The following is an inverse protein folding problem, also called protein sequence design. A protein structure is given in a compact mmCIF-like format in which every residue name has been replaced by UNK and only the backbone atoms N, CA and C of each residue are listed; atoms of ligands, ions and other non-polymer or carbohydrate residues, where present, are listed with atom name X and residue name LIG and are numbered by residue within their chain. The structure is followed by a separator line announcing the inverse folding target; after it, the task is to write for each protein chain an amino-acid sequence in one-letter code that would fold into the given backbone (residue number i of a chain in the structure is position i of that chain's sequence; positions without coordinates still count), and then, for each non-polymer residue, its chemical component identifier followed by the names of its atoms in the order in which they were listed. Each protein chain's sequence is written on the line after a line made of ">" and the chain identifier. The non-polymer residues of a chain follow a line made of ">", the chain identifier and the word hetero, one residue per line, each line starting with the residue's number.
data_IF_525764211309
#
_entry.id   IF_525764211309
#
_cell.length_a   1.000
_cell.length_b   1.000
_cell.length_c   1.000
_cell.angle_alpha   90.00
_cell.angle_beta   90.00
_cell.angle_gamma   90.00
#
_symmetry.space_group_name_H-M   'P 1'
#
loop_
_entity.id
_entity.type
_entity.pdbx_description
1 polymer ?
#
# COMPACT_ATOMS: atom_id res chain seq x y z
N UNK A 1 19.65 -15.82 -25.26
CA UNK A 1 19.46 -16.79 -25.02
C UNK A 1 18.18 -17.04 -24.32
N UNK A 2 17.88 -18.19 -24.44
CA UNK A 2 15.96 -18.52 -24.10
C UNK A 2 15.31 -18.22 -22.59
N UNK A 3 14.05 -18.47 -22.82
CA UNK A 3 13.54 -17.81 -21.59
C UNK A 3 13.58 -18.67 -20.14
N UNK A 4 13.87 -18.00 -19.13
CA UNK A 4 13.31 -18.22 -18.11
C UNK A 4 11.86 -17.82 -17.83
N UNK A 5 11.11 -18.98 -17.74
CA UNK A 5 9.82 -19.50 -17.60
C UNK A 5 9.37 -18.22 -16.21
N UNK A 6 9.08 -17.34 -16.30
CA UNK A 6 8.27 -17.25 -15.03
C UNK A 6 7.17 -17.51 -14.61
N UNK A 7 6.74 -18.53 -13.78
CA UNK A 7 5.79 -19.11 -13.27
C UNK A 7 4.73 -18.00 -12.66
N UNK A 8 3.83 -17.68 -13.27
CA UNK A 8 2.88 -16.44 -13.10
C UNK A 8 1.46 -16.45 -12.91
N UNK A 9 1.10 -16.28 -11.53
CA UNK A 9 -0.12 -16.81 -11.15
C UNK A 9 -0.41 -16.22 -9.48
N UNK A 10 -0.03 -14.87 -9.31
CA UNK A 10 -0.24 -14.66 -7.57
C UNK A 10 -1.35 -13.25 -7.99
N UNK A 11 -2.92 -13.87 -8.17
CA UNK A 11 -3.85 -13.08 -7.98
C UNK A 11 -4.02 -12.58 -6.61
N UNK A 12 -3.42 -11.23 -6.74
CA UNK A 12 -3.61 -10.92 -5.29
C UNK A 12 -4.49 -9.45 -6.07
N UNK A 13 -5.56 -8.76 -5.17
CA UNK A 13 -6.66 -8.18 -5.14
C UNK A 13 -6.90 -6.17 -4.62
N UNK A 14 -7.24 -6.03 -4.84
CA UNK A 14 -8.74 -5.80 -5.71
C UNK A 14 -8.21 -5.57 -7.21
N UNK A 15 -7.39 -4.52 -7.56
CA UNK A 15 -6.85 -4.32 -9.19
C UNK A 15 -5.64 -5.34 -9.65
N UNK A 16 -6.01 -7.03 -9.46
CA UNK A 16 -5.66 -8.15 -9.62
C UNK A 16 -5.62 -7.96 -11.07
N UNK A 17 -6.67 -7.31 -12.03
CA UNK A 17 -7.11 -7.65 -13.22
C UNK A 17 -5.86 -6.50 -14.18
N UNK A 18 -5.79 -5.29 -13.92
CA UNK A 18 -4.72 -4.34 -13.72
C UNK A 18 -3.30 -4.83 -13.66
N UNK A 19 -3.27 -5.24 -12.65
CA UNK A 19 -1.60 -5.58 -12.71
C UNK A 19 -1.52 -6.78 -13.37
N UNK A 20 -1.79 -7.95 -13.21
CA UNK A 20 -2.15 -9.21 -14.30
C UNK A 20 -1.62 -8.93 -16.01
N UNK A 21 -2.73 -7.51 -16.10
CA UNK A 21 -2.95 -6.92 -18.07
C UNK A 21 -1.20 -6.79 -18.09
N UNK A 22 -0.89 -5.99 -17.39
CA UNK A 22 0.33 -4.90 -17.04
C UNK A 22 1.58 -5.98 -16.82
N UNK A 23 1.44 -7.13 -16.18
CA UNK A 23 2.26 -8.29 -16.03
C UNK A 23 2.81 -8.90 -17.20
N UNK A 24 1.57 -8.64 -18.28
CA UNK A 24 1.82 -10.15 -18.98
C UNK A 24 1.48 -8.94 -20.42
N UNK A 25 2.12 -7.95 -20.69
CA UNK A 25 2.04 -6.46 -21.75
C UNK A 25 0.89 -7.03 -22.52
N UNK A 26 -0.28 -7.25 -21.98
CA UNK A 26 -1.45 -6.88 -22.75
C UNK A 26 -1.96 -5.73 -22.51
N UNK A 27 -1.00 -4.24 -21.90
CA UNK A 27 -0.83 -2.93 -22.06
C UNK A 27 0.29 -2.11 -20.76
N UNK A 28 -0.09 -0.75 -21.47
CA UNK A 28 1.76 -0.18 -21.12
C UNK A 28 1.32 0.03 -19.69
N UNK A 29 0.09 0.40 -18.87
CA UNK A 29 -0.36 0.81 -17.74
C UNK A 29 -1.19 0.12 -17.30
N UNK A 30 -2.12 0.39 -16.06
CA UNK A 30 -3.39 -0.38 -15.09
C UNK A 30 -3.67 1.05 -14.51
N UNK A 31 -4.74 1.29 -14.21
CA UNK A 31 -5.33 1.87 -13.33
C UNK A 31 -5.98 0.76 -12.06
N UNK A 32 -6.08 1.25 -10.66
CA UNK A 32 -6.44 0.93 -9.62
C UNK A 32 -7.41 1.97 -8.75
N UNK A 33 -7.70 0.95 -7.46
CA UNK A 33 -7.82 1.42 -6.03
C UNK A 33 -7.37 1.37 -5.30
N UNK A 34 -6.42 2.07 -4.21
CA UNK A 34 -5.54 1.41 -3.22
C UNK A 34 -6.24 1.86 -1.98
N UNK A 35 -7.31 1.09 -1.78
CA UNK A 35 -8.15 1.64 0.03
C UNK A 35 -7.38 0.94 0.97
N UNK A 36 -6.45 -0.04 1.25
CA UNK A 36 -5.99 -0.52 2.00
C UNK A 36 -4.38 -1.82 1.49
N UNK A 37 -3.96 -0.98 0.23
CA UNK A 37 -2.81 -1.21 -0.50
C UNK A 37 -3.18 -2.24 -1.84
N UNK A 38 -4.66 -1.97 -2.55
CA UNK A 38 -5.23 -2.98 -3.41
C UNK A 38 -3.96 -2.26 -5.09
N UNK A 39 -3.50 -1.05 -4.75
CA UNK A 39 -2.35 -1.14 -6.03
C UNK A 39 -0.67 -1.42 -5.67
N UNK A 40 -0.37 -1.02 -4.59
CA UNK A 40 0.70 -1.48 -4.35
C UNK A 40 0.94 -2.90 -4.22
N UNK A 41 0.43 -3.55 -2.93
CA UNK A 41 0.37 -5.27 -3.12
C UNK A 41 0.45 -5.81 -4.55
N UNK A 42 -0.59 -5.67 -5.56
CA UNK A 42 -0.63 -6.16 -6.27
C UNK A 42 0.75 -6.25 -7.45
N UNK A 43 1.04 -4.66 -7.38
CA UNK A 43 2.41 -4.27 -7.99
C UNK A 43 3.65 -4.95 -7.35
N UNK A 44 3.55 -5.16 -6.20
CA UNK A 44 4.77 -5.72 -5.37
C UNK A 44 4.89 -7.33 -6.28
N UNK A 45 3.68 -7.95 -6.00
CA UNK A 45 3.89 -9.44 -6.48
C UNK A 45 3.99 -9.57 -7.94
N UNK A 46 3.50 -8.76 -9.21
CA UNK A 46 4.07 -8.99 -9.94
C UNK A 46 4.73 -8.34 -10.74
N UNK A 47 5.82 -7.87 -9.58
CA UNK A 47 6.88 -7.37 -10.41
C UNK A 47 6.87 -5.57 -11.24
N UNK A 48 5.62 -5.07 -10.44
CA UNK A 48 5.63 -4.04 -11.71
C UNK A 48 5.89 -2.47 -10.02
N UNK A 49 6.00 -1.71 -10.90
CA UNK A 49 5.89 -0.30 -10.44
C UNK A 49 4.78 0.23 -9.98
N UNK A 50 4.61 0.73 -9.14
CA UNK A 50 3.19 1.35 -8.62
C UNK A 50 2.91 2.15 -7.46
N UNK A 51 2.13 3.23 -8.09
CA UNK A 51 1.94 4.19 -7.30
C UNK A 51 0.29 4.17 -6.59
N UNK A 52 0.32 4.56 -4.79
CA UNK A 52 -1.07 5.55 -4.74
C UNK A 52 -0.38 6.76 -3.90
N UNK A 53 -0.99 7.94 -4.87
CA UNK A 53 -0.58 9.38 -4.38
C UNK A 53 -1.43 9.37 -3.11
N UNK A 54 -0.78 11.00 -2.70
CA UNK A 54 -1.56 11.73 -1.02
C UNK A 54 -3.07 11.31 -1.81
N UNK A 55 -4.00 10.74 -0.95
CA UNK A 55 -5.58 10.66 -0.87
C UNK A 55 -6.14 12.50 -1.42
N UNK A 56 -6.85 11.37 -2.21
CA UNK A 56 -7.58 13.25 -3.24
C UNK A 56 -7.03 13.85 -3.91
N UNK A 57 -5.63 13.51 -4.14
CA UNK A 57 -5.14 14.30 -5.19
C UNK A 57 -5.28 14.22 -6.90
N UNK A 58 -6.06 13.11 -7.07
CA UNK A 58 -6.86 12.49 -8.42
C UNK A 58 -8.03 12.02 -7.89
N UNK A 59 -9.32 12.80 -8.25
CA UNK A 59 -10.47 12.92 -8.35
C UNK A 59 -11.26 11.51 -8.88
N UNK A 60 -11.51 10.79 -8.11
CA UNK A 60 -12.41 9.66 -7.99
C UNK A 60 -13.44 9.55 -8.10
N UNK A 61 -14.76 10.92 -8.11
CA UNK A 61 -15.46 11.04 -8.85
C UNK A 61 -16.24 9.66 -10.30
N UNK A 62 -16.97 9.34 -10.25
CA UNK A 62 -17.50 8.05 -11.02
C UNK A 62 -16.83 6.68 -10.31
N UNK A 63 -16.04 6.34 -9.44
CA UNK A 63 -15.63 5.00 -9.22
C UNK A 63 -17.07 4.02 -7.63
N UNK A 64 -16.60 3.01 -7.86
CA UNK A 64 -17.54 2.64 -6.64
C UNK A 64 -16.83 2.71 -5.53
N UNK A 65 -17.21 3.62 -4.37
CA UNK A 65 -16.51 3.71 -2.69
C UNK A 65 -16.93 2.27 -2.37
N UNK A 66 -15.47 2.03 -1.48
CA UNK A 66 -15.38 1.15 -0.77
C UNK A 66 -15.69 1.91 0.94
N UNK A 67 -14.59 2.67 1.01
CA UNK A 67 -13.92 3.04 2.05
C UNK A 67 -13.39 4.38 1.66
N UNK A 68 -14.58 5.36 1.16
CA UNK A 68 -14.09 6.72 0.59
C UNK A 68 -12.98 7.99 1.78
N UNK A 69 -12.67 7.19 2.94
CA UNK A 69 -11.56 8.30 3.49
C UNK A 69 -9.95 7.54 3.25
N UNK A 70 -10.34 6.59 2.83
CA UNK A 70 -9.56 5.48 2.52
C UNK A 70 -9.01 5.29 1.13
N UNK A 71 -9.97 5.79 0.11
CA UNK A 71 -10.42 5.22 -1.30
C UNK A 71 -9.05 5.90 -2.23
N UNK A 72 -8.17 5.56 -2.94
CA UNK A 72 -7.34 6.75 -4.07
C UNK A 72 -7.00 5.44 -4.72
N UNK A 73 -7.06 6.55 -6.26
CA UNK A 73 -6.99 6.26 -7.39
C UNK A 73 -5.56 6.01 -7.30
N UNK A 74 -5.00 4.98 -7.65
CA UNK A 74 -3.33 4.36 -8.23
C UNK A 74 -3.18 3.67 -9.55
N UNK A 75 -1.98 4.41 -10.14
CA UNK A 75 -1.54 3.35 -11.40
C UNK A 75 -0.18 2.10 -11.29
N UNK A 76 -0.13 1.43 -12.29
CA UNK A 76 0.80 0.73 -12.36
C UNK A 76 1.19 0.14 -13.87
N UNK A 77 2.68 0.30 -13.63
CA UNK A 77 3.38 -0.16 -15.08
C UNK A 77 4.63 -0.76 -14.91
N UNK A 78 5.27 -1.52 -16.10
CA UNK A 78 6.58 -2.13 -15.99
C UNK A 78 7.67 -1.49 -16.39
N UNK A 79 7.52 -0.23 -16.74
CA UNK A 79 8.15 1.03 -16.88
C UNK A 79 8.43 2.46 -16.20
N UNK A 80 9.08 2.65 -15.19
CA UNK A 80 9.15 3.82 -14.83
C UNK A 80 8.90 5.52 -15.14
N UNK A 81 9.44 4.97 -16.65
CA UNK A 81 8.79 6.03 -17.35
C UNK A 81 7.50 6.51 -17.92
N UNK A 82 6.92 5.07 -18.10
CA UNK A 82 4.96 5.08 -18.32
C UNK A 82 4.66 5.53 -17.29
N UNK A 83 5.36 4.89 -15.77
CA UNK A 83 4.11 5.18 -14.50
C UNK A 83 4.63 6.82 -14.40
N UNK A 84 5.36 7.68 -14.82
CA UNK A 84 6.02 9.66 -14.45
C UNK A 84 4.54 9.87 -15.75
N UNK A 85 4.71 9.27 -16.81
CA UNK A 85 3.68 10.38 -17.85
C UNK A 85 2.30 9.51 -17.44
N UNK A 86 2.09 9.19 -16.73
CA UNK A 86 0.53 8.70 -16.52
C UNK A 86 0.04 9.58 -15.38
N UNK A 87 1.42 9.65 -14.48
CA UNK A 87 1.43 10.77 -13.17
C UNK A 87 1.34 12.04 -13.75
N UNK A 88 1.67 12.39 -14.77
CA UNK A 88 2.06 13.79 -15.20
C UNK A 88 0.74 14.20 -15.86
N UNK A 89 -0.34 13.50 -16.42
CA UNK A 89 -1.71 13.58 -17.11
C UNK A 89 -2.39 13.11 -15.64
N UNK A 90 -2.46 12.44 -14.54
CA UNK A 90 -3.31 12.45 -13.31
C UNK A 90 -3.42 13.56 -12.21
N UNK A 91 -2.29 13.89 -11.93
CA UNK A 91 -1.72 14.52 -10.89
C UNK A 91 -2.01 16.14 -11.06
N UNK A 92 -2.08 16.61 -12.79
CA UNK A 92 -2.04 17.59 -13.40
C UNK A 92 -1.21 19.43 -12.28
N UNK A 93 -0.70 20.33 -13.19
CA UNK A 93 -0.39 21.18 -12.40
C UNK A 93 1.10 20.85 -12.17
N UNK A 94 1.77 21.69 -11.63
CA UNK A 94 2.94 21.93 -11.84
C UNK A 94 3.68 20.99 -10.61
N UNK A 95 5.39 20.00 -10.65
CA UNK A 95 6.05 19.06 -10.07
C UNK A 95 6.50 20.86 -9.18
N UNK A 96 6.35 20.29 -7.88
CA UNK A 96 7.40 20.74 -6.96
C UNK A 96 8.83 20.24 -6.39
N UNK A 97 9.82 20.64 -6.62
CA UNK A 97 11.18 20.12 -6.01
C UNK A 97 11.21 20.23 -4.34
N UNK A 98 10.86 19.86 -3.85
CA UNK A 98 11.35 19.25 -2.45
C UNK A 98 12.46 18.60 -2.29
N UNK A 99 13.62 19.25 -1.84
CA UNK A 99 14.71 18.57 -1.76
C UNK A 99 14.11 17.02 -0.50
N UNK A 100 15.04 15.94 -0.44
CA UNK A 100 14.98 15.02 0.39
C UNK A 100 16.03 15.14 1.24
N UNK A 101 16.03 15.54 2.56
CA UNK A 101 16.61 15.78 3.74
C UNK A 101 16.87 14.76 4.73
N UNK A 102 16.36 13.27 4.62
CA UNK A 102 15.82 11.86 5.52
C UNK A 102 15.47 11.39 4.72
N UNK A 103 16.69 10.10 5.11
CA UNK A 103 16.25 8.77 4.29
C UNK A 103 15.99 8.00 5.62
N UNK A 104 14.88 7.20 6.04
CA UNK A 104 14.59 6.27 7.14
C UNK A 104 14.03 4.56 6.47
N UNK A 105 14.81 3.90 7.61
CA UNK A 105 14.06 2.37 7.45
C UNK A 105 13.21 2.12 8.48
N UNK A 106 12.02 1.56 8.09
CA UNK A 106 11.40 1.18 9.45
C UNK A 106 11.23 -0.11 9.82
N UNK A 107 12.06 -0.60 11.13
CA UNK A 107 12.84 -1.45 11.50
C UNK A 107 11.55 -2.70 11.78
N UNK A 108 10.68 -2.31 12.50
CA UNK A 108 9.51 -2.72 13.25
C UNK A 108 8.64 -3.55 11.59
N UNK A 109 8.35 -2.52 10.68
CA UNK A 109 7.89 -3.01 9.93
C UNK A 109 8.42 -4.55 8.90
N UNK A 110 9.53 -4.17 8.97
CA UNK A 110 10.43 -5.32 8.28
C UNK A 110 10.68 -6.13 9.65
N UNK A 111 10.26 -6.21 10.67
CA UNK A 111 10.28 -7.14 11.76
C UNK A 111 8.61 -7.90 11.37
N UNK A 112 7.87 -7.24 10.48
CA UNK A 112 6.34 -8.10 10.54
C UNK A 112 6.52 -8.63 9.18
N UNK A 113 7.36 -8.41 8.08
CA UNK A 113 7.60 -9.10 6.91
C UNK A 113 8.65 -10.87 7.03
N UNK A 114 8.17 -11.68 6.06
CA UNK A 114 9.22 -12.88 6.10
C UNK A 114 10.28 -12.85 6.11
N UNK A 115 11.32 -13.61 6.94
CA UNK A 115 12.71 -13.11 7.12
C UNK A 115 13.51 -13.19 5.84
N UNK A 116 12.97 -13.92 4.79
CA UNK A 116 13.53 -14.13 3.21
C UNK A 116 13.35 -12.84 2.59
N UNK A 117 12.14 -12.33 2.42
CA UNK A 117 11.64 -11.03 1.81
C UNK A 117 12.59 -9.62 2.73
N UNK A 118 13.00 -9.89 3.95
CA UNK A 118 13.45 -8.90 4.61
C UNK A 118 15.05 -8.85 4.22
N UNK A 119 15.50 -10.11 4.29
CA UNK A 119 16.92 -10.31 3.98
C UNK A 119 17.12 -10.09 2.58
N UNK A 120 16.51 -10.36 1.12
CA UNK A 120 16.30 -9.68 0.26
C UNK A 120 16.52 -8.61 0.06
N UNK A 121 15.52 -7.90 0.53
CA UNK A 121 15.29 -6.37 0.45
C UNK A 121 16.74 -5.97 0.86
N UNK A 122 16.91 -6.09 2.08
CA UNK A 122 18.48 -5.27 2.87
C UNK A 122 19.62 -6.00 2.02
N UNK A 123 19.47 -6.93 1.27
CA UNK A 123 20.85 -7.03 0.30
C UNK A 123 20.90 -6.41 -0.80
N UNK A 124 19.53 -6.58 -1.53
CA UNK A 124 19.27 -4.84 -2.86
C UNK A 124 20.09 -3.80 -2.12
N UNK A 125 19.91 -3.67 -0.67
CA UNK A 125 20.57 -2.19 -0.07
C UNK A 125 21.56 -2.37 -0.62
N UNK A 126 22.28 -3.31 0.65
CA UNK A 126 23.97 -3.70 1.40
C UNK A 126 24.81 -4.38 0.29
N UNK A 127 24.27 -5.29 -0.81
CA UNK A 127 25.11 -5.45 -2.18
C UNK A 127 26.48 -4.70 -2.70
N UNK A 128 27.45 -5.46 -2.11
CA UNK A 128 28.78 -4.35 -2.62
C UNK A 128 29.15 -4.33 -4.21
N UNK A 129 27.52 -4.50 -5.07
CA UNK A 129 27.51 -3.93 -6.34
C UNK A 129 26.23 -3.57 -6.62
N UNK A 130 25.95 -2.63 -5.79
CA UNK A 130 24.31 -2.33 -6.15
C UNK A 130 24.81 -1.08 -6.18
N UNK A 131 25.12 -0.54 -7.72
CA UNK A 131 24.98 1.15 -8.30
C UNK A 131 24.26 1.42 -8.02
N UNK A 132 22.89 1.11 -8.10
CA UNK A 132 21.33 1.46 -7.83
C UNK A 132 21.01 1.93 -6.43
N UNK A 133 21.61 1.08 -5.41
CA UNK A 133 21.47 1.46 -3.68
C UNK A 133 22.32 2.78 -3.92
N UNK A 134 23.16 2.76 -4.13
CA UNK A 134 24.67 3.70 -4.10
C UNK A 134 23.94 4.92 -4.57
N UNK A 135 23.38 4.93 -5.76
CA UNK A 135 22.52 6.18 -6.39
C UNK A 135 21.52 6.83 -5.86
N UNK A 136 21.13 5.88 -5.20
CA UNK A 136 19.58 6.11 -4.45
C UNK A 136 20.45 7.27 -3.37
N UNK A 137 21.14 6.57 -2.08
CA UNK A 137 21.85 7.16 -1.29
C UNK A 137 22.58 8.35 -1.48
N UNK A 138 23.45 8.63 -3.05
CA UNK A 138 23.81 9.62 -3.39
C UNK A 138 22.84 10.49 -3.45
N UNK A 139 21.51 10.71 -4.14
CA UNK A 139 20.75 11.53 -4.67
C UNK A 139 19.85 11.59 -3.74
N UNK A 140 19.84 11.21 -2.38
CA UNK A 140 19.20 11.29 -1.13
C UNK A 140 20.13 11.95 -0.19
N UNK A 141 21.01 12.07 0.06
CA UNK A 141 22.43 12.44 0.52
C UNK A 141 23.30 11.78 1.64
N UNK A 142 23.16 10.72 1.69
CA UNK A 142 23.46 9.52 2.49
C UNK A 142 22.89 8.63 2.75
N UNK A 143 23.50 7.38 3.36
CA UNK A 143 23.30 6.33 4.47
C UNK A 143 21.30 6.31 4.50
N UNK A 144 21.02 4.99 4.76
CA UNK A 144 19.68 5.26 5.81
C UNK A 144 19.82 5.35 7.17
N UNK A 145 19.03 5.77 7.94
CA UNK A 145 19.24 5.73 9.04
C UNK A 145 17.67 5.01 9.75
N UNK A 146 18.19 3.74 11.00
CA UNK A 146 16.95 2.85 10.87
C UNK A 146 16.15 3.77 12.47
N UNK A 147 14.97 3.47 11.93
CA UNK A 147 13.71 4.45 13.15
C UNK A 147 12.32 3.23 13.29
N UNK A 148 12.26 2.95 14.67
CA UNK A 148 10.62 2.32 14.89
C UNK A 148 9.48 3.25 14.50
N UNK A 149 8.97 2.47 13.52
CA UNK A 149 8.11 3.60 12.98
C UNK A 149 7.16 3.96 14.21
N UNK A 150 6.23 2.40 15.03
CA UNK A 150 5.57 2.62 15.73
C UNK A 150 5.73 1.56 17.48
N UNK A 151 6.71 2.60 17.94
CA UNK A 151 7.45 1.81 19.22
C UNK A 151 6.17 1.08 19.71
N UNK A 152 6.81 -0.29 20.88
CA UNK A 152 5.69 -0.99 20.75
C UNK A 152 5.63 -0.30 22.85
N UNK A 153 6.74 0.56 23.12
CA UNK A 153 6.48 1.06 24.31
C UNK A 153 5.60 2.01 24.72
N UNK A 154 4.64 2.17 23.64
CA UNK A 154 3.63 3.08 23.88
C UNK A 154 4.22 4.74 23.61
N UNK A 155 5.07 5.24 23.46
CA UNK A 155 5.55 6.04 23.10
C UNK A 155 5.30 6.94 22.10
N UNK A 156 4.29 6.59 21.21
CA UNK A 156 3.59 6.79 19.93
C UNK A 156 2.16 6.77 19.82
N UNK A 157 1.17 7.89 19.81
CA UNK A 157 0.27 7.49 20.15
C UNK A 157 -0.23 6.20 18.72
N UNK A 158 -1.31 5.60 19.44
CA UNK A 158 -2.46 4.46 18.51
C UNK A 158 -1.60 3.24 18.96
N UNK A 159 -0.43 3.28 19.26
CA UNK A 159 0.26 1.94 20.04
C UNK A 159 1.18 1.23 18.83
N UNK A 160 1.50 -0.12 18.49
CA UNK A 160 2.26 -0.64 17.63
C UNK A 160 1.62 -0.85 16.28
N UNK A 161 2.33 -1.12 15.37
CA UNK A 161 1.78 -1.54 14.11
C UNK A 161 0.39 -2.09 14.07
N UNK A 162 0.78 -3.41 14.89
CA UNK A 162 -0.52 -3.88 15.15
C UNK A 162 -1.61 -3.66 15.05
N UNK A 163 -1.36 -2.71 15.98
CA UNK A 163 -2.89 -1.83 16.92
C UNK A 163 -3.36 -0.59 15.80
N UNK A 164 -2.53 0.10 14.89
CA UNK A 164 -2.56 0.72 13.70
C UNK A 164 -3.58 -0.11 12.93
N UNK A 165 -3.19 -1.15 13.09
CA UNK A 165 -3.96 -1.77 11.85
C UNK A 165 -5.25 -2.24 12.50
N UNK A 166 -5.30 -2.26 13.57
CA UNK A 166 -6.97 -2.89 14.12
C UNK A 166 -7.73 -1.21 13.50
N UNK A 167 -7.31 0.00 14.08
CA UNK A 167 -7.98 1.18 14.07
C UNK A 167 -8.24 1.22 12.65
N UNK A 168 -7.55 0.77 11.69
CA UNK A 168 -7.93 1.03 10.10
C UNK A 168 -8.57 0.03 9.75
N UNK A 169 -8.76 -1.23 10.24
CA UNK A 169 -9.66 -2.18 10.11
C UNK A 169 -11.34 -1.59 10.89
N UNK A 170 -11.52 -0.36 11.61
CA UNK A 170 -12.54 -0.10 11.84
C UNK A 170 -13.23 0.37 11.45
N UNK A 171 -12.24 1.63 11.04
CA UNK A 171 -12.49 2.62 10.36
C UNK A 171 -12.97 2.20 8.66
N UNK A 172 -12.55 1.29 8.42
CA UNK A 172 -12.55 0.93 6.69
C UNK A 172 -14.26 0.19 6.69
N UNK A 173 -14.21 -0.83 8.01
CA UNK A 173 -15.34 -1.43 7.89
C UNK A 173 -16.41 -0.56 8.18
N UNK A 174 -16.75 0.45 8.78
CA UNK A 174 -17.68 1.52 9.17
C UNK A 174 -17.74 1.91 7.83
N UNK A 175 -16.71 2.33 7.14
CA UNK A 175 -17.50 3.15 6.51
C UNK A 175 -17.83 2.00 4.61
N UNK A 176 -17.43 0.72 4.76
CA UNK A 176 -18.16 -0.23 3.95
C UNK A 176 -19.38 -0.93 4.19
N UNK A 177 -19.79 -0.33 5.75
CA UNK A 177 -21.24 -0.87 5.57
C UNK A 177 -21.73 0.32 5.75
N UNK A 178 -21.17 1.54 5.75
CA UNK A 178 -22.03 2.87 5.54
C UNK A 178 -22.29 3.09 3.73
N UNK A 179 -21.25 2.51 3.19
CA UNK A 179 -21.89 2.58 1.71
C UNK A 179 -22.62 1.88 0.98
N UNK A 180 -22.59 0.00 1.75
CA UNK A 180 -23.29 -0.88 0.68
C UNK A 180 -23.87 -1.49 1.46
N UNK A 181 -24.35 -1.41 3.21
CA UNK A 181 -24.69 -1.94 4.01
C UNK A 181 -26.63 -1.95 3.78
N UNK A 182 -26.88 -1.21 3.38
CA UNK A 182 -28.57 -1.40 2.87
C UNK A 182 -28.72 -1.82 1.44
N UNK A 183 -27.68 -1.80 0.33
CA UNK A 183 -27.71 -2.86 -0.73
C UNK A 183 -27.39 -4.47 0.23
N UNK A 184 -26.76 -4.80 0.63
CA UNK A 184 -26.37 -6.47 1.58
C UNK A 184 -27.78 -6.69 2.01
N UNK A 185 -28.20 -6.03 2.94
CA UNK A 185 -29.79 -6.69 3.24
C UNK A 185 -31.07 -6.43 2.16
N UNK A 186 -31.27 -5.46 1.34
CA UNK A 186 -32.02 -5.35 0.89
C UNK A 186 -31.88 -6.32 -0.68
N UNK A 187 -30.70 -7.28 -0.93
CA UNK A 187 -30.03 -7.95 -1.96
C UNK A 187 -30.01 -9.10 -1.96
N UNK A 188 -29.49 -9.60 -0.51
CA UNK A 188 -28.76 -10.73 -0.08
C UNK A 188 -28.10 -11.33 -1.22
N UNK A 189 -27.12 -10.78 -1.41
CA UNK A 189 -25.96 -10.56 -2.60
C UNK A 189 -24.95 -12.50 -1.93
N UNK A 190 -24.72 -13.14 -2.87
CA UNK A 190 -24.01 -14.53 -2.62
C UNK A 190 -22.71 -13.69 -2.63
N UNK A 191 -22.17 -13.89 -1.26
CA UNK A 191 -20.40 -13.55 -1.06
C UNK A 191 -19.75 -14.73 -1.12
N UNK A 192 -18.59 -14.53 -1.61
CA UNK A 192 -17.32 -15.67 -1.59
C UNK A 192 -16.66 -15.77 -0.39
N UNK A 193 -15.99 -16.63 0.08
CA UNK A 193 -15.51 -16.96 1.52
C UNK A 193 -14.42 -15.67 1.56
N UNK A 194 -14.74 -14.81 3.13
CA UNK A 194 -14.14 -13.95 3.72
C UNK A 194 -14.65 -12.69 3.45
N UNK A 195 -15.46 -12.54 2.05
CA UNK A 195 -16.32 -11.15 2.18
C UNK A 195 -17.30 -11.33 2.71
N UNK A 196 -18.20 -12.61 3.05
CA UNK A 196 -19.10 -12.55 3.92
C UNK A 196 -19.05 -11.87 5.40
N UNK A 197 -17.98 -12.59 5.88
CA UNK A 197 -17.82 -12.43 7.30
C UNK A 197 -17.41 -11.26 7.58
N UNK A 198 -16.53 -10.43 6.89
CA UNK A 198 -16.19 -8.91 6.59
C UNK A 198 -17.73 -8.14 6.37
N UNK A 199 -18.80 -8.33 5.85
CA UNK A 199 -19.84 -7.69 5.91
C UNK A 199 -20.62 -8.04 7.39
N UNK A 200 -20.31 -9.33 7.90
CA UNK A 200 -21.12 -9.43 8.87
C UNK A 200 -20.00 -8.93 10.19
N UNK A 201 -18.55 -8.90 10.25
CA UNK A 201 -18.02 -7.83 10.94
C UNK A 201 -18.46 -6.39 11.02
N UNK A 202 -18.27 -5.86 9.29
CA UNK A 202 -18.49 -4.37 9.59
C UNK A 202 -20.12 -3.93 10.40
N UNK A 203 -21.41 -4.72 9.91
CA UNK A 203 -22.45 -3.96 10.55
C UNK A 203 -22.62 -3.97 12.13
N UNK A 204 -20.90 -4.96 12.78
CA UNK A 204 -21.32 -4.96 13.99
C UNK A 204 -20.69 -3.81 14.82
N UNK A 205 -20.11 -2.96 13.65
CA UNK A 205 -18.71 -1.78 14.17
C UNK A 205 -19.60 -0.87 15.33
N UNK A 206 -19.60 -0.49 16.38
CA UNK A 206 -20.23 0.44 17.06
C UNK A 206 -19.64 1.74 16.80
N UNK A 207 -20.39 2.78 16.95
CA UNK A 207 -20.30 4.68 17.26
C UNK A 207 -18.82 4.72 18.18
N UNK A 208 -18.73 4.48 18.88
CA UNK A 208 -17.82 4.45 19.98
C UNK A 208 -16.46 3.91 19.69
N UNK A 209 -15.92 2.43 19.09
CA UNK A 209 -15.15 1.82 18.27
C UNK A 209 -14.95 3.03 17.31
N UNK A 210 -15.70 3.41 16.58
CA UNK A 210 -15.26 4.34 15.43
C UNK A 210 -14.70 5.76 15.81
N UNK A 211 -15.29 6.40 16.76
CA UNK A 211 -14.57 7.22 17.86
C UNK A 211 -13.11 7.13 18.46
N UNK A 212 -13.03 5.80 18.93
CA UNK A 212 -12.02 5.85 19.32
C UNK A 212 -10.82 5.43 18.52
N UNK A 213 -11.56 4.79 16.85
CA UNK A 213 -10.11 4.65 16.22
C UNK A 213 -9.60 5.84 15.42
N UNK A 214 -11.05 7.02 15.12
CA UNK A 214 -10.54 8.24 14.51
C UNK A 214 -9.56 8.82 15.35
N UNK A 215 -10.24 8.89 16.54
CA UNK A 215 -9.14 9.66 17.59
C UNK A 215 -7.39 9.37 17.50
N UNK A 216 -7.45 7.63 17.87
CA UNK A 216 -6.20 7.53 17.51
C UNK A 216 -5.24 7.54 15.93
N UNK A 217 -6.64 7.52 14.75
CA UNK A 217 -5.79 7.80 14.02
C UNK A 217 -5.46 9.16 13.54
N UNK A 218 -6.02 10.38 14.29
CA UNK A 218 -5.28 11.38 14.08
C UNK A 218 -4.32 11.99 14.75
N UNK A 219 -3.92 10.78 15.66
CA UNK A 219 -2.51 11.14 16.70
C UNK A 219 -1.51 10.30 15.81
N UNK A 220 -2.06 9.46 15.26
CA UNK A 220 -0.94 9.18 14.15
C UNK A 220 -0.12 9.46 13.14
N UNK A 221 -1.52 10.07 12.61
CA UNK A 221 -0.81 11.15 11.18
C UNK A 221 -0.34 12.38 11.74
N UNK A 222 -0.57 12.91 12.85
CA UNK A 222 0.29 13.84 13.45
C UNK A 222 2.17 13.62 13.98
N UNK A 223 2.05 11.88 14.64
CA UNK A 223 3.54 11.51 14.31
C UNK A 223 3.78 11.22 13.20
N UNK A 224 3.38 10.88 11.99
CA UNK A 224 3.85 10.49 10.63
C UNK A 224 4.23 11.51 9.81
N UNK A 225 3.55 12.78 10.17
CA UNK A 225 4.21 14.26 10.02
C UNK A 225 5.50 14.60 10.16
N UNK A 226 5.61 14.16 11.52
CA UNK A 226 6.61 14.60 12.24
C UNK A 226 7.71 13.50 12.25
N UNK A 227 7.21 12.22 11.87
CA UNK A 227 8.77 11.44 11.51
C UNK A 227 9.01 11.58 10.41
N UNK A 228 8.15 11.78 9.34
CA UNK A 228 8.28 12.25 7.92
C UNK A 228 8.91 13.48 7.28
N UNK A 229 8.41 14.62 8.22
CA UNK A 229 9.10 15.43 7.62
C UNK A 229 10.87 15.64 7.06
N UNK A 230 10.30 16.30 5.84
CA UNK A 230 11.46 16.19 4.66
C UNK A 230 12.40 14.99 4.46
N UNK A 231 11.33 14.15 5.05
CA UNK A 231 12.50 12.41 4.62
C UNK A 231 11.43 12.00 3.91
N UNK A 232 11.57 10.34 3.66
CA UNK A 232 10.97 9.11 2.93
C UNK A 232 11.39 8.01 4.14
N UNK A 233 10.75 7.42 3.87
CA UNK A 233 10.55 5.96 4.68
C UNK A 233 10.54 4.92 3.73
N UNK A 234 11.34 4.02 3.90
CA UNK A 234 11.64 2.31 3.12
C UNK A 234 10.78 1.66 4.29
N UNK A 235 9.62 1.09 3.71
CA UNK A 235 9.34 -0.38 4.37
C UNK A 235 9.06 -1.31 3.67
N UNK A 236 8.74 -3.01 3.98
CA UNK A 236 8.16 -3.61 2.68
C UNK A 236 6.99 -3.39 2.37
N UNK A 237 6.77 -3.76 1.10
CA UNK A 237 4.87 -3.44 0.62
C UNK A 237 4.50 -4.68 1.09
N UNK A 238 5.26 -5.40 0.80
CA UNK A 238 3.96 -6.83 1.11
C UNK A 238 4.70 -8.15 2.22
N UNK A 239 3.58 -8.80 3.39
CA UNK A 239 4.36 -9.14 4.37
C UNK A 239 5.22 -10.73 3.60
N UNK A 240 5.44 -11.54 2.45
CA UNK A 240 5.38 -12.06 1.93
C UNK A 240 6.19 -11.81 0.25
N UNK A 241 6.45 -13.05 -0.38
CA UNK A 241 6.56 -13.17 -1.53
C UNK A 241 5.10 -13.40 -2.00
N UNK A 242 4.59 -13.10 -3.31
CA UNK A 242 3.63 -13.18 -3.79
C UNK A 242 3.32 -14.63 -4.19
N UNK A 243 2.41 -15.56 -3.61
CA UNK A 243 2.52 -16.79 -3.42
C UNK A 243 2.37 -17.38 -5.25
N UNK A 244 2.52 -18.11 -5.63
CA UNK A 244 2.40 -18.46 -7.09
C UNK A 244 0.52 -19.44 -6.54
N UNK A 245 -0.29 -20.02 -8.12
CA UNK A 245 -0.63 -20.85 -8.07
C UNK A 245 0.07 -22.22 -7.57
N UNK A 246 -0.94 -22.81 -6.72
CA UNK A 246 -0.70 -23.99 -6.74
C UNK A 246 -1.28 -24.96 -8.01
N UNK A 247 -0.22 -25.84 -8.62
CA UNK A 247 -0.88 -26.41 -9.63
C UNK A 247 -2.12 -27.48 -9.42
N UNK A 248 -2.98 -27.15 -10.43
CA UNK A 248 -3.97 -28.16 -9.91
C UNK A 248 -4.13 -29.66 -9.92
#
# INVERSE_FOLDING_TARGET
>A
MRGIGRGFGCLVGSSSGAASSVAQELCDFGLGSDTGGSVRIPSSYCGLYGIRPTHGRVDIVGARPLAPSFDTVGWMARDIGVLQAVGEVLLEGKSHETPITRWMVGTDAFALADPAVSKAIYAALSGQDSSRFQAVCEAIGGEPTEVTVAPPDGSVAGGDLATWWQHFRVLQASEVWACHGQWVEEVEPAFGPGIRERFQMAKEITADEVVSAAAARDEIVKHLDTLLCGGVLMVPTAPGPGTAPTEP
#
